data_IF_909022339308
#
_entry.id   IF_909022339308
#
_cell.length_a   1.000
_cell.length_b   1.000
_cell.length_c   1.000
_cell.angle_alpha   90.00
_cell.angle_beta   90.00
_cell.angle_gamma   90.00
#
_symmetry.space_group_name_H-M   'P 1'
#
loop_
_entity.id
_entity.type
_entity.pdbx_description
1 polymer ?
#
# COMPACT_ATOMS: atom_id res chain seq x y z
N UNK A 1 -0.91 37.94 10.40
CA UNK A 1 -1.15 36.59 11.35
C UNK A 1 -1.27 35.82 10.58
N UNK A 2 -0.37 34.50 10.89
CA UNK A 2 -0.50 33.19 10.35
C UNK A 2 -1.58 32.49 11.19
N UNK A 3 -2.36 32.33 10.65
CA UNK A 3 -3.94 31.85 11.20
C UNK A 3 -3.20 29.80 11.53
N UNK A 4 -3.09 30.20 12.99
CA UNK A 4 -2.35 28.88 14.15
C UNK A 4 -3.65 27.39 13.69
N UNK A 5 -2.61 26.23 13.65
CA UNK A 5 -3.75 25.27 13.27
C UNK A 5 -4.88 24.75 14.35
N UNK A 6 -5.81 24.58 13.56
CA UNK A 6 -7.38 24.49 14.29
C UNK A 6 -7.81 23.21 14.20
N UNK A 7 -8.25 22.38 15.32
CA UNK A 7 -8.84 21.25 14.94
C UNK A 7 -10.34 21.60 14.55
N UNK A 8 -11.53 22.03 15.54
CA UNK A 8 -12.31 21.97 14.83
C UNK A 8 -12.64 22.06 13.34
N UNK A 9 -11.59 23.58 12.59
CA UNK A 9 -11.66 23.75 11.42
C UNK A 9 -11.47 22.46 10.31
N UNK A 10 -10.25 21.79 10.86
CA UNK A 10 -9.99 20.34 10.59
C UNK A 10 -11.02 19.42 10.35
N UNK A 11 -11.60 19.23 11.54
CA UNK A 11 -12.69 18.15 11.39
C UNK A 11 -13.32 17.97 10.52
N UNK A 12 -14.39 19.49 10.51
CA UNK A 12 -15.18 20.18 9.43
C UNK A 12 -15.12 20.07 8.12
N UNK A 13 -13.39 20.17 7.44
CA UNK A 13 -12.58 19.74 6.57
C UNK A 13 -13.02 18.12 6.02
N UNK A 14 -12.34 16.94 7.48
CA UNK A 14 -12.51 15.93 7.27
C UNK A 14 -13.69 15.49 6.78
N UNK A 15 -14.81 16.30 7.39
CA UNK A 15 -16.44 15.76 7.33
C UNK A 15 -17.14 16.44 5.52
N UNK A 16 -16.37 17.29 5.52
CA UNK A 16 -16.71 17.59 4.12
C UNK A 16 -16.14 16.90 2.57
N UNK A 17 -14.94 16.45 3.08
CA UNK A 17 -14.26 15.59 2.14
C UNK A 17 -15.05 14.37 1.98
N UNK A 18 -15.50 13.84 3.16
CA UNK A 18 -15.76 12.40 3.19
C UNK A 18 -17.40 12.41 2.95
N UNK A 19 -17.95 13.58 3.12
CA UNK A 19 -19.30 13.92 2.14
C UNK A 19 -18.91 14.03 0.51
N UNK A 20 -18.63 14.68 0.18
CA UNK A 20 -18.35 14.74 -1.42
C UNK A 20 -17.40 13.69 -2.03
N UNK A 21 -16.70 12.81 -1.60
CA UNK A 21 -16.76 11.79 -2.13
C UNK A 21 -16.79 10.08 -1.99
N UNK A 22 -17.94 10.63 -0.96
CA UNK A 22 -19.15 9.19 -0.61
C UNK A 22 -19.01 8.03 -1.76
N UNK A 23 -19.11 9.32 -2.90
CA UNK A 23 -19.68 7.92 -3.94
C UNK A 23 -18.50 7.31 -4.93
N UNK A 24 -17.57 7.92 -4.44
CA UNK A 24 -15.94 7.37 -5.47
C UNK A 24 -15.36 6.60 -4.44
N UNK A 25 -15.64 6.54 -3.44
CA UNK A 25 -15.08 4.91 -2.44
C UNK A 25 -15.96 4.17 -2.06
N UNK A 26 -17.52 4.25 -2.61
CA UNK A 26 -18.19 3.22 -2.52
C UNK A 26 -18.36 2.63 -4.22
N UNK A 27 -18.23 3.27 -5.58
CA UNK A 27 -17.20 2.59 -6.14
C UNK A 27 -16.18 1.59 -5.88
N UNK A 28 -15.05 2.46 -5.70
CA UNK A 28 -13.77 1.90 -5.37
C UNK A 28 -14.13 0.47 -4.49
N UNK A 29 -14.74 0.29 -3.40
CA UNK A 29 -15.04 -0.84 -2.34
C UNK A 29 -15.64 -1.78 -3.76
N UNK A 30 -16.92 -1.60 -4.16
CA UNK A 30 -17.47 -2.50 -4.55
C UNK A 30 -17.06 -2.97 -6.01
N UNK A 31 -16.15 -2.49 -6.71
CA UNK A 31 -14.94 -2.70 -7.81
C UNK A 31 -13.61 -3.81 -7.18
N UNK A 32 -13.44 -3.65 -5.61
CA UNK A 32 -12.17 -3.98 -5.51
C UNK A 32 -13.13 -5.35 -4.48
N UNK A 33 -14.36 -5.24 -4.48
CA UNK A 33 -14.56 -6.79 -3.73
C UNK A 33 -14.58 -7.64 -4.79
N UNK A 34 -15.20 -7.14 -5.58
CA UNK A 34 -15.72 -8.21 -7.19
C UNK A 34 -14.51 -9.05 -7.47
N UNK A 35 -13.41 -7.89 -7.44
CA UNK A 35 -11.97 -8.30 -7.67
C UNK A 35 -11.34 -9.09 -7.23
N UNK A 36 -11.34 -9.16 -6.04
CA UNK A 36 -11.33 -10.03 -4.89
C UNK A 36 -11.79 -11.26 -4.83
N UNK A 37 -12.96 -11.29 -5.10
CA UNK A 37 -14.18 -12.33 -4.67
C UNK A 37 -13.48 -13.32 -6.51
N UNK A 38 -13.72 -12.42 -6.86
CA UNK A 38 -13.21 -13.76 -8.27
C UNK A 38 -11.42 -14.35 -7.92
N UNK A 39 -11.04 -13.61 -7.75
CA UNK A 39 -9.16 -13.87 -7.17
C UNK A 39 -9.50 -15.06 -6.48
N UNK A 40 -10.37 -14.97 -5.51
CA UNK A 40 -10.48 -15.91 -4.45
C UNK A 40 -11.15 -17.41 -5.00
N UNK A 41 -12.08 -17.26 -5.96
CA UNK A 41 -13.01 -18.06 -6.34
C UNK A 41 -12.51 -19.00 -7.55
N UNK A 42 -11.46 -18.42 -8.10
CA UNK A 42 -10.80 -19.24 -9.28
C UNK A 42 -10.22 -20.76 -8.66
N UNK A 43 -9.25 -20.17 -7.85
CA UNK A 43 -8.54 -21.71 -7.64
C UNK A 43 -9.42 -22.44 -6.80
N UNK A 44 -10.29 -22.28 -6.31
CA UNK A 44 -11.72 -23.23 -5.83
C UNK A 44 -12.35 -23.68 -6.75
N UNK A 45 -12.59 -23.24 -8.01
CA UNK A 45 -13.19 -23.78 -9.03
C UNK A 45 -12.16 -24.88 -9.78
N UNK A 46 -10.99 -24.18 -10.31
CA UNK A 46 -9.98 -25.06 -10.57
C UNK A 46 -10.05 -26.11 -9.39
N UNK A 47 -9.53 -26.32 -8.46
CA UNK A 47 -9.18 -27.50 -7.46
C UNK A 47 -10.79 -28.56 -7.93
N UNK A 48 -12.26 -27.74 -7.96
CA UNK A 48 -13.41 -28.68 -8.44
C UNK A 48 -13.11 -29.24 -10.11
N UNK A 49 -12.71 -28.71 -10.74
CA UNK A 49 -12.54 -29.27 -12.07
C UNK A 49 -11.16 -30.12 -12.37
N UNK A 50 -10.41 -30.27 -11.16
CA UNK A 50 -9.59 -31.39 -10.90
C UNK A 50 -9.32 -32.84 -10.60
N UNK A 51 -11.49 -32.42 -10.27
CA UNK A 51 -11.91 -33.81 -9.40
C UNK A 51 -11.42 -33.83 -8.12
N UNK A 52 -10.87 -33.09 -7.52
CA UNK A 52 -10.39 -32.97 -5.94
C UNK A 52 -10.98 -34.01 -4.94
N UNK A 53 -12.65 -33.87 -5.26
CA UNK A 53 -13.71 -34.57 -4.74
C UNK A 53 -13.29 -36.09 -4.40
N UNK A 54 -11.94 -36.67 -5.47
CA UNK A 54 -12.65 -38.14 -5.46
C UNK A 54 -11.68 -38.68 -4.70
N UNK A 55 -10.18 -37.63 -4.28
CA UNK A 55 -9.18 -37.73 -3.07
C UNK A 55 -9.52 -37.87 -1.68
N UNK A 56 -9.03 -38.76 -0.95
CA UNK A 56 -8.77 -38.93 0.29
C UNK A 56 -8.98 -37.29 0.85
N UNK A 57 -9.80 -37.46 2.73
CA UNK A 57 -9.91 -35.97 3.16
C UNK A 57 -8.73 -35.69 3.51
N UNK A 58 -7.68 -35.96 4.07
CA UNK A 58 -6.14 -35.32 3.90
C UNK A 58 -5.62 -34.88 3.16
N UNK A 59 -5.58 -35.36 2.10
CA UNK A 59 -4.60 -34.95 0.70
C UNK A 59 -6.34 -33.59 0.07
N UNK A 60 -7.30 -33.79 0.32
CA UNK A 60 -8.32 -32.67 -0.13
C UNK A 60 -7.51 -31.72 0.87
N UNK A 61 -7.41 -31.71 2.30
CA UNK A 61 -6.97 -30.74 3.20
C UNK A 61 -6.12 -29.76 3.16
N UNK A 62 -4.98 -31.05 2.17
CA UNK A 62 -3.44 -30.21 2.31
C UNK A 62 -3.41 -29.30 1.18
N UNK A 63 -4.19 -29.96 -0.22
CA UNK A 63 -4.45 -29.29 -1.53
C UNK A 63 -4.71 -27.98 -1.32
N UNK A 64 -6.31 -27.69 -0.37
CA UNK A 64 -6.95 -26.72 0.39
C UNK A 64 -6.13 -25.23 0.89
N UNK A 65 -5.25 -25.98 1.91
CA UNK A 65 -4.30 -25.13 2.97
C UNK A 65 -3.41 -25.14 2.11
N UNK A 66 -2.87 -25.38 1.19
CA UNK A 66 -1.94 -24.94 0.28
C UNK A 66 -1.93 -23.36 -0.51
N UNK A 67 -3.80 -23.88 -1.34
CA UNK A 67 -4.81 -22.78 -2.06
C UNK A 67 -4.97 -21.60 -0.92
N UNK A 68 -4.79 -21.64 0.17
CA UNK A 68 -5.24 -20.95 0.80
C UNK A 68 -3.90 -19.63 1.15
N UNK A 69 -3.19 -20.60 1.47
CA UNK A 69 -1.96 -19.59 1.91
C UNK A 69 -1.50 -18.77 0.44
N UNK A 70 -1.47 -19.37 -0.88
CA UNK A 70 -1.03 -18.52 -1.63
C UNK A 70 -2.62 -17.43 -1.86
N UNK A 71 -3.75 -17.81 -1.82
CA UNK A 71 -4.44 -16.55 -1.27
C UNK A 71 -4.46 -15.48 -0.65
N UNK A 72 -3.89 -16.03 0.49
CA UNK A 72 -3.54 -15.28 1.80
C UNK A 72 -2.23 -14.00 0.83
N UNK A 73 -1.12 -14.72 0.26
CA UNK A 73 -0.06 -14.26 0.01
C UNK A 73 -0.63 -12.87 -1.59
N UNK A 74 -1.93 -13.55 -1.97
CA UNK A 74 -2.23 -12.49 -3.28
C UNK A 74 -3.23 -11.31 -2.37
N UNK A 75 -4.03 -11.47 -1.35
CA UNK A 75 -4.72 -10.70 -0.34
C UNK A 75 -3.44 -9.45 0.08
N UNK A 76 -2.25 -10.04 0.58
CA UNK A 76 -1.52 -9.30 1.04
C UNK A 76 -1.21 -8.22 0.15
N UNK A 77 -0.72 -8.73 -0.93
CA UNK A 77 -0.08 -8.08 -2.34
C UNK A 77 -1.36 -6.65 -2.63
N UNK A 78 -2.59 -7.35 -2.62
CA UNK A 78 -3.78 -6.39 -3.11
C UNK A 78 -3.95 -5.02 -2.43
N UNK A 79 -3.50 -5.34 -1.22
CA UNK A 79 -3.95 -4.73 0.02
C UNK A 79 -2.43 -3.69 -0.06
N UNK A 80 -0.84 -4.30 -0.37
CA UNK A 80 -0.41 -3.19 -0.53
C UNK A 80 -0.24 -2.22 -1.51
N UNK A 81 -0.45 -3.20 -2.77
CA UNK A 81 -0.64 -2.32 -4.22
C UNK A 81 -2.23 -1.19 -4.12
N UNK A 82 -3.38 -1.68 -3.19
CA UNK A 82 -4.26 -0.85 -3.18
C UNK A 82 -3.99 0.55 -2.46
N UNK A 83 -3.46 0.16 -0.90
CA UNK A 83 -2.50 1.38 -0.39
C UNK A 83 -1.81 2.17 -0.87
N UNK A 84 -1.18 2.25 -1.58
CA UNK A 84 0.55 3.00 -2.41
C UNK A 84 -0.53 3.41 -3.38
N UNK A 85 -1.31 2.93 -4.60
CA UNK A 85 -2.25 3.18 -5.64
C UNK A 85 -2.89 4.01 -5.01
N UNK A 86 -3.39 4.38 -3.77
CA UNK A 86 -4.70 5.30 -3.23
C UNK A 86 -3.80 6.41 -2.84
N UNK A 87 -2.15 6.26 -2.56
CA UNK A 87 -1.89 7.97 -1.92
C UNK A 87 -1.70 8.65 -3.06
N UNK A 88 -1.75 7.76 -4.33
CA UNK A 88 -1.16 8.67 -6.13
C UNK A 88 -2.43 9.39 -6.10
N UNK A 89 -4.24 9.19 -5.41
CA UNK A 89 -5.35 9.88 -5.99
C UNK A 89 -5.47 11.18 -4.59
N UNK A 90 -4.18 11.56 -3.90
CA UNK A 90 -4.04 12.36 -3.04
C UNK A 90 -5.06 13.70 -3.78
N UNK A 91 -4.53 14.48 -4.70
CA UNK A 91 -4.88 15.08 -5.65
C UNK A 91 -6.27 15.50 -6.55
N UNK A 92 -6.86 14.08 -6.87
CA UNK A 92 -8.18 13.71 -7.78
C UNK A 92 -8.94 14.34 -7.48
N UNK A 93 -9.67 15.20 -6.50
CA UNK A 93 -10.74 16.47 -6.42
C UNK A 93 -10.06 17.60 -6.99
N UNK A 94 -8.80 17.88 -7.84
CA UNK A 94 -8.41 18.91 -7.87
C UNK A 94 -8.10 19.03 -9.44
N UNK A 95 -8.57 17.80 -10.50
CA UNK A 95 -8.36 17.41 -11.87
C UNK A 95 -8.55 18.86 -12.75
N UNK A 96 -9.96 19.62 -12.29
CA UNK A 96 -10.26 20.61 -12.65
C UNK A 96 -10.81 21.83 -12.21
N UNK A 97 -10.51 22.84 -13.11
CA UNK A 97 -10.09 24.22 -12.64
C UNK A 97 -11.33 24.89 -11.47
N UNK A 98 -12.18 24.24 -11.75
CA UNK A 98 -13.77 24.66 -10.51
C UNK A 98 -13.43 24.11 -9.35
N UNK A 99 -12.97 23.19 -9.55
CA UNK A 99 -12.36 21.85 -8.24
C UNK A 99 -11.50 22.62 -7.40
N UNK A 100 -10.36 23.13 -7.95
CA UNK A 100 -9.14 23.79 -7.38
C UNK A 100 -9.27 24.79 -6.77
N UNK A 101 -10.50 25.79 -7.54
CA UNK A 101 -10.84 27.45 -7.00
C UNK A 101 -11.15 26.81 -5.82
N UNK A 102 -12.66 25.51 -5.99
CA UNK A 102 -13.26 25.46 -4.65
C UNK A 102 -12.35 25.36 -3.27
N UNK A 103 -11.35 24.41 -3.63
CA UNK A 103 -10.55 23.81 -2.90
C UNK A 103 -9.21 24.82 -2.19
N UNK A 104 -8.80 25.38 -3.10
CA UNK A 104 -7.96 26.51 -2.50
C UNK A 104 -8.49 27.53 -1.40
N UNK A 105 -10.07 28.03 -1.75
CA UNK A 105 -10.89 29.07 -1.10
C UNK A 105 -11.11 28.80 -0.10
N UNK A 106 -11.11 27.66 0.46
CA UNK A 106 -11.76 27.00 1.61
C UNK A 106 -11.24 28.15 3.01
N UNK A 107 -11.77 28.53 3.74
CA UNK A 107 -11.24 29.23 5.28
C UNK A 107 -10.41 28.18 6.02
N UNK A 108 -9.31 27.60 5.42
CA UNK A 108 -8.18 26.61 6.18
C UNK A 108 -6.74 26.76 5.94
N UNK A 109 -6.23 26.65 6.49
CA UNK A 109 -4.53 26.78 6.49
C UNK A 109 -4.02 25.90 5.35
N UNK A 110 -2.92 26.19 4.68
CA UNK A 110 -2.11 24.80 3.71
C UNK A 110 -2.41 24.08 4.43
N UNK A 111 -1.72 23.74 5.65
CA UNK A 111 -1.63 22.60 6.48
C UNK A 111 -2.66 21.90 6.55
N UNK A 112 -3.37 22.70 7.52
CA UNK A 112 -4.85 21.72 7.35
C UNK A 112 -5.73 21.19 6.36
N UNK A 113 -5.56 21.96 5.36
CA UNK A 113 -5.96 21.16 3.87
C UNK A 113 -5.08 19.82 3.51
N UNK A 114 -3.80 20.05 3.18
CA UNK A 114 -3.03 18.95 2.89
C UNK A 114 -2.88 17.96 4.19
N UNK A 115 -3.19 17.87 5.57
CA UNK A 115 -3.15 16.65 5.85
C UNK A 115 -4.70 16.24 6.32
N UNK A 116 -5.96 17.08 6.09
CA UNK A 116 -6.95 16.73 5.99
C UNK A 116 -7.17 15.57 4.44
N UNK A 117 -6.35 15.93 3.74
CA UNK A 117 -6.48 15.36 2.34
C UNK A 117 -5.56 14.15 2.32
N UNK A 118 -4.40 14.12 2.67
CA UNK A 118 -3.74 13.04 3.33
C UNK A 118 -4.33 12.17 4.15
N UNK A 119 -4.95 12.55 5.43
CA UNK A 119 -5.47 11.25 6.08
C UNK A 119 -7.10 10.84 5.39
N UNK A 120 -7.23 11.81 4.99
CA UNK A 120 -9.05 11.00 4.11
C UNK A 120 -8.75 10.46 3.21
N UNK A 121 -7.75 10.12 2.45
CA UNK A 121 -7.43 9.27 1.81
C UNK A 121 -6.86 8.02 2.06
N UNK A 122 -5.86 8.33 2.98
CA UNK A 122 -4.98 6.90 3.49
C UNK A 122 -6.32 5.78 4.22
N UNK A 123 -6.74 6.58 5.04
CA UNK A 123 -8.00 6.18 5.57
C UNK A 123 -8.80 6.02 5.05
N UNK A 124 -9.62 6.66 4.27
CA UNK A 124 -10.75 6.20 2.90
C UNK A 124 -10.46 4.60 2.53
N UNK A 125 -8.76 5.11 1.67
CA UNK A 125 -8.46 3.65 1.11
C UNK A 125 -8.53 2.27 2.18
N UNK A 126 -8.08 2.77 2.89
CA UNK A 126 -7.81 1.46 3.96
C UNK A 126 -9.44 0.66 4.45
N UNK A 127 -10.22 1.60 4.80
CA UNK A 127 -11.07 1.52 4.78
C UNK A 127 -11.76 0.57 3.82
N UNK A 128 -12.09 0.98 2.88
CA UNK A 128 -12.46 0.58 1.35
C UNK A 128 -11.33 -1.03 1.65
N UNK A 129 -10.62 -1.18 1.36
CA UNK A 129 -9.80 -2.41 1.28
C UNK A 129 -10.53 -3.67 2.33
N UNK A 130 -9.92 -3.13 3.56
CA UNK A 130 -10.76 -3.99 4.87
C UNK A 130 -12.51 -4.68 4.68
N UNK A 131 -13.25 -3.57 3.98
CA UNK A 131 -14.43 -3.79 3.94
C UNK A 131 -14.49 -4.82 2.52
N UNK A 132 -13.88 -4.57 1.48
CA UNK A 132 -13.42 -5.54 0.13
C UNK A 132 -13.09 -6.45 0.84
N UNK A 133 -12.17 -6.76 1.89
CA UNK A 133 -11.44 -8.05 2.18
C UNK A 133 -12.38 -8.75 2.88
N UNK A 134 -13.49 -8.21 3.67
CA UNK A 134 -14.07 -8.97 4.32
C UNK A 134 -15.57 -9.45 3.82
N UNK A 135 -15.91 -9.08 2.54
CA UNK A 135 -16.88 -9.47 1.96
C UNK A 135 -16.62 -10.35 0.48
N UNK A 136 -15.24 -10.11 -0.03
CA UNK A 136 -14.37 -11.25 -0.30
C UNK A 136 -14.14 -12.70 -0.16
N UNK A 137 -13.40 -12.54 1.34
CA UNK A 137 -13.67 -13.81 2.06
C UNK A 137 -15.22 -14.87 2.33
N UNK A 138 -15.96 -13.78 2.97
CA UNK A 138 -17.29 -14.39 3.22
C UNK A 138 -17.80 -15.28 2.09
N UNK A 139 -17.44 -14.67 0.49
CA UNK A 139 -18.23 -14.71 -0.72
C UNK A 139 -17.42 -16.16 -0.87
N UNK A 140 -15.79 -16.26 -0.83
CA UNK A 140 -14.74 -17.68 -0.82
C UNK A 140 -15.15 -18.41 0.02
N UNK A 141 -15.47 -18.35 1.31
CA UNK A 141 -16.23 -19.08 2.58
C UNK A 141 -17.21 -19.94 2.05
N UNK A 142 -18.42 -19.36 1.43
CA UNK A 142 -19.65 -20.04 0.72
C UNK A 142 -19.36 -20.34 -0.33
N UNK A 143 -18.60 -20.32 -1.10
CA UNK A 143 -18.31 -21.02 -2.26
C UNK A 143 -17.53 -22.14 -2.16
N UNK A 144 -16.48 -22.19 -1.15
CA UNK A 144 -15.99 -23.30 -0.97
C UNK A 144 -16.83 -24.37 -0.24
N UNK A 145 -18.24 -23.90 0.65
CA UNK A 145 -18.48 -24.97 1.48
C UNK A 145 -19.49 -25.71 0.00
N UNK A 146 -20.05 -24.82 -0.99
CA UNK A 146 -20.57 -25.38 -1.68
C UNK A 146 -20.03 -26.20 -3.37
N UNK A 147 -18.49 -26.01 -3.21
CA UNK A 147 -17.92 -26.64 -4.34
C UNK A 147 -17.18 -27.77 -3.67
N UNK A 148 -17.21 -27.80 -2.66
CA UNK A 148 -15.66 -28.76 -1.69
C UNK A 148 -16.36 -29.09 -0.52
N UNK A 149 -16.61 -30.88 -1.03
CA UNK A 149 -16.72 -31.28 0.65
C UNK A 149 -15.85 -31.98 1.76
N UNK A 150 -16.27 -31.12 3.05
CA UNK A 150 -15.88 -31.11 3.93
C UNK A 150 -15.02 -29.97 4.19
N UNK A 151 -14.44 -29.58 3.31
CA UNK A 151 -13.56 -28.52 3.74
C UNK A 151 -13.65 -27.47 3.72
N UNK A 152 -12.74 -25.90 4.43
CA UNK A 152 -13.03 -25.24 4.47
C UNK A 152 -12.15 -24.07 5.33
N UNK A 153 -12.30 -22.94 5.12
CA UNK A 153 -10.89 -22.11 5.71
C UNK A 153 -11.31 -20.61 5.35
N UNK A 154 -10.96 -19.65 6.02
CA UNK A 154 -10.44 -18.01 5.88
C UNK A 154 -9.51 -17.70 5.22
N UNK A 155 -9.38 -16.96 4.36
CA UNK A 155 -8.20 -16.18 3.80
C UNK A 155 -7.87 -14.89 4.71
N UNK A 156 -8.49 -14.17 5.97
CA UNK A 156 -8.23 -13.19 6.60
C UNK A 156 -7.72 -13.83 7.62
N UNK A 157 -8.10 -15.18 8.52
CA UNK A 157 -7.69 -16.46 9.34
C UNK A 157 -6.29 -16.50 8.88
N UNK A 158 -5.92 -16.78 7.85
CA UNK A 158 -4.65 -17.76 7.52
C UNK A 158 -3.61 -16.72 7.30
N UNK A 159 -4.16 -15.47 6.79
CA UNK A 159 -3.64 -13.77 6.56
C UNK A 159 -2.78 -13.90 8.10
N UNK A 160 -4.05 -13.66 9.35
CA UNK A 160 -3.44 -13.47 10.78
C UNK A 160 -2.44 -14.56 11.22
N UNK A 161 -2.61 -15.61 10.77
CA UNK A 161 -1.62 -17.09 11.22
C UNK A 161 -0.57 -16.73 10.45
N UNK A 162 -0.29 -16.40 9.46
CA UNK A 162 0.76 -15.92 8.38
C UNK A 162 1.77 -14.70 9.34
N UNK A 163 1.32 -13.59 9.43
CA UNK A 163 1.54 -12.42 10.53
C UNK A 163 1.93 -12.68 11.85
N UNK A 164 1.45 -13.19 12.59
CA UNK A 164 1.09 -13.62 13.79
C UNK A 164 2.05 -14.75 14.44
N UNK A 165 1.53 -15.96 13.72
CA UNK A 165 1.96 -16.90 14.30
C UNK A 165 2.43 -18.43 14.00
N UNK A 166 3.45 -17.47 12.92
CA UNK A 166 4.44 -18.30 11.73
C UNK A 166 5.92 -19.07 13.36
N UNK A 167 5.32 -20.52 12.96
CA UNK A 167 6.66 -21.07 14.09
C UNK A 167 7.90 -21.11 14.55
N UNK A 168 8.48 -19.88 13.83
CA UNK A 168 9.70 -19.26 14.14
C UNK A 168 9.78 -17.59 14.02
N UNK A 169 9.11 -16.89 14.69
CA UNK A 169 9.07 -15.42 14.30
C UNK A 169 10.77 -14.84 14.56
N UNK A 170 11.09 -15.72 15.05
CA UNK A 170 12.83 -15.30 15.59
C UNK A 170 13.83 -15.30 14.50
N UNK A 171 13.47 -15.99 13.48
CA UNK A 171 14.89 -15.51 12.30
C UNK A 171 14.11 -16.01 11.07
N UNK A 172 14.46 -15.06 10.27
CA UNK A 172 14.72 -15.60 8.96
C UNK A 172 15.70 -15.70 8.48
N UNK A 173 16.25 -16.51 7.36
CA UNK A 173 17.38 -16.87 6.42
C UNK A 173 17.30 -16.19 5.39
N UNK A 174 18.56 -14.91 5.60
CA UNK A 174 18.95 -14.36 4.27
C UNK A 174 20.24 -15.02 3.36
N UNK A 175 20.06 -16.21 2.62
CA UNK A 175 21.39 -16.84 2.27
C UNK A 175 21.85 -17.65 3.71
N UNK A 176 23.20 -17.28 4.22
CA UNK A 176 23.85 -17.82 5.24
C UNK A 176 23.60 -16.89 6.63
N UNK A 177 23.05 -15.66 6.50
CA UNK A 177 22.45 -14.54 7.68
C UNK A 177 20.90 -15.19 8.55
N UNK A 178 21.13 -15.26 9.90
CA UNK A 178 19.80 -15.44 10.28
C UNK A 178 19.60 -13.66 10.91
N UNK A 179 18.18 -13.95 10.37
CA UNK A 179 17.90 -12.08 10.85
C UNK A 179 16.75 -12.27 11.94
N UNK A 180 16.72 -11.40 12.56
CA UNK A 180 15.28 -11.75 13.67
C UNK A 180 13.89 -11.00 13.32
N UNK A 181 13.21 -11.88 13.43
CA UNK A 181 11.82 -11.03 12.75
C UNK A 181 11.47 -9.52 13.12
N UNK A 182 12.27 -8.82 14.02
CA UNK A 182 11.68 -7.82 14.23
C UNK A 182 11.95 -6.97 13.09
N UNK A 183 13.50 -7.40 12.82
CA UNK A 183 14.22 -6.56 11.18
C UNK A 183 13.61 -6.47 10.42
N UNK A 184 12.86 -7.55 10.40
CA UNK A 184 11.87 -8.01 8.93
C UNK A 184 11.08 -7.07 8.76
N UNK A 185 10.16 -7.18 10.08
CA UNK A 185 8.65 -5.99 10.59
C UNK A 185 9.25 -4.58 10.00
N UNK A 186 10.61 -4.08 10.77
CA UNK A 186 10.61 -3.00 10.48
C UNK A 186 10.89 -2.29 9.31
N UNK A 187 11.35 -3.53 8.13
CA UNK A 187 12.07 -3.20 6.75
C UNK A 187 10.41 -3.04 6.27
N UNK A 188 9.54 -3.90 6.58
CA UNK A 188 8.52 -3.87 5.46
C UNK A 188 7.23 -2.71 5.52
N UNK A 189 7.63 -2.64 7.17
CA UNK A 189 6.48 -1.00 7.33
C UNK A 189 7.83 0.11 7.17
N UNK A 190 9.00 0.33 7.10
CA UNK A 190 9.98 1.38 6.09
C UNK A 190 9.67 1.12 4.45
N UNK A 191 9.30 0.19 4.20
CA UNK A 191 9.04 0.01 2.52
C UNK A 191 7.91 0.60 2.31
N UNK A 192 6.57 0.20 3.08
CA UNK A 192 5.00 0.48 2.61
C UNK A 192 5.44 1.98 3.15
N UNK A 193 5.85 2.61 4.13
CA UNK A 193 5.93 3.73 4.55
C UNK A 193 6.64 4.63 3.10
N UNK A 194 7.60 3.86 3.07
CA UNK A 194 8.03 5.03 1.65
C UNK A 194 7.62 4.78 0.30
N UNK A 195 7.25 3.74 -0.40
CA UNK A 195 6.14 3.48 -1.24
C UNK A 195 4.93 4.55 -0.93
N UNK A 196 4.27 4.68 -0.07
CA UNK A 196 3.32 5.08 0.48
C UNK A 196 3.96 6.97 0.19
N UNK A 197 4.72 7.42 0.43
CA UNK A 197 5.56 9.04 0.26
C UNK A 197 5.83 9.02 -1.08
N UNK A 198 6.24 8.28 -1.38
CA UNK A 198 6.92 8.10 -3.06
C UNK A 198 5.62 8.05 -4.11
N UNK A 199 4.63 7.91 -3.54
CA UNK A 199 3.05 7.58 -4.29
C UNK A 199 2.44 9.30 -4.21
N UNK A 200 2.63 9.40 -2.76
CA UNK A 200 2.19 10.72 -2.49
C UNK A 200 2.79 11.91 -3.33
N UNK A 201 4.19 11.86 -3.58
CA UNK A 201 5.00 12.97 -4.13
C UNK A 201 4.72 13.28 -5.19
N UNK A 202 4.70 11.70 -5.92
CA UNK A 202 4.41 12.04 -7.29
C UNK A 202 2.30 12.29 -7.74
N UNK A 203 1.97 12.18 -6.84
CA UNK A 203 0.19 12.27 -6.73
C UNK A 203 0.53 13.85 -6.47
N UNK A 204 1.00 14.41 -5.90
CA UNK A 204 1.24 15.91 -5.75
C UNK A 204 1.70 16.69 -7.16
N UNK A 205 2.92 16.06 -7.99
CA UNK A 205 3.44 16.33 -9.03
C UNK A 205 2.71 16.39 -10.11
N UNK A 206 2.08 15.05 -10.45
CA UNK A 206 1.58 14.95 -11.63
C UNK A 206 -0.20 15.19 -11.40
N UNK A 207 -0.69 16.19 -12.11
CA UNK A 207 -2.28 16.61 -11.67
C UNK A 207 -3.25 15.16 -12.70
N UNK A 208 -2.99 14.73 -13.81
CA UNK A 208 -3.76 13.61 -14.27
C UNK A 208 -2.85 12.23 -14.80
N UNK A 209 -4.00 11.32 -14.49
CA UNK A 209 -3.34 9.75 -14.04
C UNK A 209 -2.27 9.86 -13.64
N UNK A 210 -2.22 10.29 -11.75
CA UNK A 210 -1.39 10.50 -11.28
C UNK A 210 -0.60 9.10 -10.97
N UNK A 211 -1.71 8.17 -10.95
CA UNK A 211 -1.32 6.51 -10.10
C UNK A 211 -0.45 6.15 -11.69
N UNK A 212 -0.80 6.26 -12.91
CA UNK A 212 -0.02 5.69 -14.01
C UNK A 212 1.52 5.93 -14.07
N UNK A 213 1.65 7.64 -13.91
CA UNK A 213 2.88 8.52 -13.99
C UNK A 213 4.14 8.04 -12.68
N UNK A 214 2.95 7.64 -11.42
CA UNK A 214 3.92 7.22 -10.62
C UNK A 214 4.37 5.85 -10.53
N UNK A 215 3.65 5.11 -11.16
CA UNK A 215 4.15 3.85 -11.52
C UNK A 215 5.19 3.83 -12.73
N UNK A 216 5.32 4.66 -13.92
CA UNK A 216 5.85 4.82 -14.78
C UNK A 216 7.27 5.70 -13.85
N UNK A 217 7.05 6.50 -13.30
CA UNK A 217 8.65 6.76 -12.48
C UNK A 217 9.10 6.36 -11.80
N UNK A 218 8.39 4.97 -10.61
CA UNK A 218 8.94 4.06 -9.80
C UNK A 218 9.53 2.83 -10.95
N UNK A 219 9.10 2.93 -11.70
CA UNK A 219 9.80 1.38 -12.82
C UNK A 219 11.41 1.86 -13.08
N UNK A 220 11.33 3.42 -13.81
CA UNK A 220 12.19 3.88 -14.03
C UNK A 220 13.68 4.24 -12.89
N UNK A 221 13.27 4.34 -12.03
CA UNK A 221 13.89 4.50 -11.13
C UNK A 221 14.25 3.26 -10.57
N UNK A 222 13.53 2.28 -10.40
CA UNK A 222 14.02 0.39 -10.21
C UNK A 222 15.07 0.10 -11.38
N UNK A 223 14.82 0.66 -12.26
CA UNK A 223 15.63 0.39 -13.71
C UNK A 223 17.00 0.61 -13.14
N UNK A 224 16.90 2.06 -13.16
CA UNK A 224 18.06 3.19 -13.05
C UNK A 224 18.83 2.17 -11.65
N UNK A 225 18.12 1.66 -10.26
CA UNK A 225 18.76 1.29 -9.33
C UNK A 225 19.09 -0.08 -9.88
N UNK A 226 18.97 -0.97 -10.56
CA UNK A 226 19.16 -1.92 -10.90
C UNK A 226 20.43 -1.95 -11.70
N UNK A 227 20.75 -0.97 -12.64
CA UNK A 227 21.82 -0.54 -13.25
C UNK A 227 23.09 0.16 -12.22
N UNK A 228 22.47 0.73 -11.20
CA UNK A 228 23.42 1.51 -10.15
C UNK A 228 23.92 0.25 -9.60
N UNK A 229 23.28 -0.63 -8.63
CA UNK A 229 23.37 -1.81 -8.10
C UNK A 229 24.27 -2.85 -8.64
N UNK A 230 24.67 -2.53 -10.26
CA UNK A 230 25.70 -3.99 -10.37
C UNK A 230 27.19 -3.07 -10.36
N UNK A 231 27.23 -1.30 -9.84
CA UNK A 231 28.61 -0.56 -9.60
C UNK A 231 28.67 -0.68 -7.91
N UNK A 232 27.14 -0.54 -7.18
CA UNK A 232 27.42 0.22 -5.51
C UNK A 232 27.86 -1.49 -4.91
N UNK A 233 27.64 -2.74 -5.37
CA UNK A 233 28.51 -3.79 -4.37
C UNK A 233 29.78 -3.69 -4.20
N UNK A 234 30.54 -3.15 -5.40
CA UNK A 234 31.30 -2.78 -5.31
C UNK A 234 32.04 -1.28 -4.48
N UNK A 235 31.17 -0.76 -4.37
CA UNK A 235 31.20 1.08 -3.97
C UNK A 235 30.28 0.59 -2.53
N UNK A 236 29.65 0.01 -1.88
CA UNK A 236 29.34 -0.37 -0.47
C UNK A 236 30.62 -0.86 0.34
N UNK A 237 30.96 -2.22 -0.64
CA UNK A 237 32.29 -2.92 0.30
C UNK A 237 33.55 -2.07 -0.17
N UNK A 238 33.77 -0.96 -0.55
CA UNK A 238 34.70 0.32 -0.62
C UNK A 238 34.36 0.87 0.20
N UNK A 239 33.18 1.54 0.65
CA UNK A 239 32.88 2.29 2.21
C UNK A 239 33.03 1.30 3.43
N UNK A 240 32.18 0.64 3.15
CA UNK A 240 31.65 -0.20 4.66
C UNK A 240 32.45 -1.39 4.96
N UNK A 241 33.25 -1.52 4.08
CA UNK A 241 34.31 -3.00 4.15
C UNK A 241 33.04 -4.11 4.13
N UNK A 242 34.00 -5.40 3.91
CA UNK A 242 33.43 -6.70 4.42
C UNK A 242 31.95 -6.81 5.52
N UNK A 243 30.93 -7.11 4.87
CA UNK A 243 29.46 -6.95 5.92
C UNK A 243 29.89 -8.54 6.16
N UNK A 244 29.90 -8.33 7.53
CA UNK A 244 30.43 -9.38 8.40
C UNK A 244 29.20 -9.44 9.27
N UNK A 245 28.73 -11.10 9.64
CA UNK A 245 27.62 -11.42 10.74
C UNK A 245 27.53 -10.78 11.96
N UNK A 246 28.35 -9.81 12.35
CA UNK A 246 28.94 -9.30 13.65
C UNK A 246 28.22 -7.83 13.46
N UNK A 247 28.59 -7.02 12.09
CA UNK A 247 28.58 -5.57 11.76
C UNK A 247 27.33 -5.55 11.12
N UNK A 248 26.48 -6.08 10.60
CA UNK A 248 25.22 -6.29 9.67
C UNK A 248 23.91 -5.65 10.51
N UNK A 249 23.87 -5.58 11.62
CA UNK A 249 23.25 -5.01 12.78
C UNK A 249 23.28 -3.18 12.20
N UNK A 250 24.94 -2.99 12.36
CA UNK A 250 25.01 -1.64 12.43
C UNK A 250 24.43 -0.82 11.02
N UNK A 251 24.62 -1.95 10.15
CA UNK A 251 24.37 -1.31 8.71
C UNK A 251 22.95 -0.84 8.30
N UNK A 252 21.95 -2.09 8.91
CA UNK A 252 20.78 -2.22 8.69
C UNK A 252 20.49 -1.00 9.42
N UNK A 253 20.58 -0.52 10.56
CA UNK A 253 19.80 0.66 11.41
C UNK A 253 20.32 2.01 10.66
N UNK A 254 21.49 1.83 9.82
CA UNK A 254 21.84 3.34 9.38
C UNK A 254 21.18 3.41 7.76
N UNK A 255 20.68 2.19 7.29
CA UNK A 255 20.03 1.90 5.73
C UNK A 255 18.81 2.46 6.36
N UNK A 256 17.90 2.14 7.34
CA UNK A 256 16.54 2.32 8.02
C UNK A 256 16.66 3.91 8.41
N UNK A 257 17.56 4.11 9.14
CA UNK A 257 17.39 5.89 9.31
C UNK A 257 17.50 6.80 8.18
N UNK A 258 18.32 6.24 7.11
CA UNK A 258 18.42 7.00 5.89
C UNK A 258 17.41 7.21 5.22
N UNK A 259 16.38 5.74 5.04
CA UNK A 259 15.14 5.32 4.81
C UNK A 259 13.98 6.32 4.97
N UNK A 260 14.16 6.88 6.48
CA UNK A 260 13.27 7.37 7.25
C UNK A 260 13.13 8.87 6.24
N UNK A 261 14.81 9.49 7.17
CA UNK A 261 15.22 10.79 6.64
C UNK A 261 14.44 10.92 4.69
N UNK A 262 14.80 10.23 3.52
CA UNK A 262 14.15 10.11 2.58
C UNK A 262 12.72 10.25 2.62
N UNK A 263 12.04 9.34 3.25
CA UNK A 263 10.74 9.33 3.49
C UNK A 263 9.69 11.40 4.02
N UNK A 264 10.57 11.50 4.95
CA UNK A 264 10.41 12.59 5.38
C UNK A 264 10.39 13.64 4.56
N UNK A 265 11.51 13.77 3.58
CA UNK A 265 11.97 14.51 2.69
C UNK A 265 10.71 14.70 1.41
N UNK A 266 10.09 13.34 1.11
CA UNK A 266 9.23 13.46 0.02
C UNK A 266 7.50 13.67 0.56
N UNK A 267 7.30 13.78 1.95
CA UNK A 267 6.08 14.09 2.48
C UNK A 267 6.67 15.78 2.81
N UNK A 268 7.32 16.16 3.12
CA UNK A 268 7.67 17.57 3.10
C UNK A 268 8.01 18.24 1.76
N UNK A 269 8.14 17.57 0.67
CA UNK A 269 8.09 17.94 -0.54
C UNK A 269 7.07 18.06 -1.19
N UNK A 270 6.13 17.07 -0.87
CA UNK A 270 4.57 16.97 -1.30
C UNK A 270 3.69 18.24 -0.53
N UNK A 271 4.47 18.40 0.38
CA UNK A 271 3.47 19.74 1.33
C UNK A 271 4.32 21.09 0.67
N UNK A 272 4.97 20.95 0.22
CA UNK A 272 5.78 23.01 -0.13
C UNK A 272 5.08 22.27 -1.45
N UNK A 273 5.23 21.49 -2.32
CA UNK A 273 4.92 21.64 -3.67
C UNK A 273 3.07 22.08 -4.00
N UNK A 274 2.30 21.79 -2.80
CA UNK A 274 0.61 21.91 -2.31
C UNK A 274 0.57 23.20 -2.15
N UNK A 275 1.38 23.77 -1.05
CA UNK A 275 1.59 25.45 -0.17
C UNK A 275 1.79 26.00 -1.64
N UNK A 276 2.25 25.97 -2.86
CA UNK A 276 2.94 26.82 -3.60
C UNK A 276 1.90 26.86 -5.15
N UNK A 277 0.75 26.18 -4.61
CA UNK A 277 -0.12 25.75 -5.82
C UNK A 277 -1.19 26.86 -6.10
N UNK A 278 -1.06 27.14 -7.40
CA UNK A 278 -1.92 28.39 -8.35
C UNK A 278 -3.33 27.76 -8.46
N UNK A 279 -4.02 28.37 -8.74
CA UNK A 279 -5.29 28.23 -9.69
C UNK A 279 -5.03 28.01 -11.27
N UNK A 280 -3.78 28.61 -11.80
CA UNK A 280 -3.29 28.78 -12.83
C UNK A 280 -2.09 27.83 -13.00
N UNK A 281 -2.49 26.96 -13.85
CA UNK A 281 -1.28 25.91 -13.56
C UNK A 281 -0.97 24.83 -14.86
N UNK A 282 -0.03 24.38 -15.05
CA UNK A 282 0.27 23.67 -16.15
C UNK A 282 -0.89 23.02 -16.29
N UNK A 283 -1.49 22.19 -17.20
CA UNK A 283 -2.06 20.84 -17.61
C UNK A 283 -1.72 19.73 -17.20
N UNK A 284 -0.22 19.53 -17.03
CA UNK A 284 0.23 17.88 -16.98
C UNK A 284 0.96 18.00 -15.18
N UNK A 285 1.67 19.07 -15.13
CA UNK A 285 2.32 19.30 -13.82
C UNK A 285 1.87 20.27 -12.90
N UNK A 286 1.84 20.03 -11.35
CA UNK A 286 2.21 21.29 -10.48
C UNK A 286 2.78 22.17 -10.28
N UNK A 287 4.19 21.83 -11.09
CA UNK A 287 5.63 22.76 -10.42
C UNK A 287 5.51 23.60 -11.43
N UNK A 288 5.57 24.89 -10.84
CA UNK A 288 6.49 26.02 -11.10
C UNK A 288 8.19 26.39 -11.70
#
# INVERSE_FOLDING_TARGET
MKKAFDLHRFGLLMKWETLTEKKDYIRCTIGLAIALTFLFCIPILNMKMQGINSYPLGDREASFLFQLDQMSGMAMFTIFMSLTIGASFIFNNMQTKQQRIAYLMMPATNLEKFLARYLHVSIGYMVCVAVALVFADLMQFIFTKIMLDGVGGSVIAKMYDDIFTSEDPSTFRFGDMRVFGCYVYAMVITIFVATNAFCTFCGTIYRRQAWLFSFCTAFVLWFLLIFINANVYDFATLIFGNINEDNWKVYFWIILILMWVVNAALYWGSYKIFSRMQVINNKWLNIY
#
